data_IF_859027371106
#
_entry.id   IF_859027371106
#
_cell.length_a   1.000
_cell.length_b   1.000
_cell.length_c   1.000
_cell.angle_alpha   90.00
_cell.angle_beta   90.00
_cell.angle_gamma   90.00
#
_symmetry.space_group_name_H-M   'P 1'
#
loop_
_entity.id
_entity.type
_entity.pdbx_description
1 polymer ?
#
# COMPACT_ATOMS: atom_id res chain seq x y z
N UNK A 1 -14.01 7.45 -4.78
CA UNK A 1 -13.40 6.64 -5.90
C UNK A 1 -11.56 6.30 -4.92
N UNK A 2 -11.26 4.83 -4.34
CA UNK A 2 -10.42 3.96 -3.50
C UNK A 2 -9.21 3.75 -4.24
N UNK A 3 -8.07 3.70 -3.22
CA UNK A 3 -6.54 3.40 -3.65
C UNK A 3 -7.07 1.70 -4.42
N UNK A 4 -7.92 0.98 -3.81
CA UNK A 4 -8.40 -0.14 -4.39
C UNK A 4 -8.52 -0.06 -6.17
N UNK A 5 -9.34 0.40 -6.40
CA UNK A 5 -9.77 1.54 -7.43
C UNK A 5 -8.16 1.73 -8.24
N UNK A 6 -7.80 2.58 -7.76
CA UNK A 6 -6.41 2.62 -8.77
C UNK A 6 -5.17 1.41 -8.64
N UNK A 7 -5.19 0.95 -7.77
CA UNK A 7 -4.63 -0.45 -8.35
C UNK A 7 -5.68 -1.19 -9.44
N UNK A 8 -6.21 -1.48 -9.59
CA UNK A 8 -7.46 -2.39 -10.77
C UNK A 8 -7.25 -1.22 -12.08
N UNK A 9 -7.05 -0.50 -11.46
CA UNK A 9 -7.22 0.85 -12.85
C UNK A 9 -5.98 0.87 -13.84
N UNK A 10 -5.00 1.35 -12.96
CA UNK A 10 -3.34 1.60 -13.54
C UNK A 10 -2.27 0.66 -13.09
N UNK A 11 -2.22 -0.46 -12.49
CA UNK A 11 -1.70 -1.40 -12.21
C UNK A 11 -0.79 -1.05 -11.14
N UNK A 12 -0.99 -0.67 -10.32
CA UNK A 12 0.41 0.14 -9.56
C UNK A 12 0.62 -0.34 -8.02
N UNK A 13 1.22 -0.50 -7.16
CA UNK A 13 0.71 -1.45 -5.86
C UNK A 13 0.82 -0.18 -4.94
N UNK A 14 0.08 0.78 -5.07
CA UNK A 14 -0.70 1.73 -4.50
C UNK A 14 -1.38 1.29 -3.12
N UNK A 15 -0.70 1.97 -1.58
CA UNK A 15 -1.51 1.39 -0.61
C UNK A 15 -1.21 2.44 0.44
N UNK A 16 -2.13 3.04 1.62
CA UNK A 16 -2.17 3.37 2.42
C UNK A 16 -0.70 3.10 3.28
N UNK A 17 -0.19 4.24 3.74
CA UNK A 17 1.31 4.47 4.35
C UNK A 17 2.17 3.58 3.29
N UNK A 18 2.38 3.11 1.87
CA UNK A 18 3.55 3.52 1.01
C UNK A 18 4.01 4.10 1.36
N UNK A 19 5.84 3.81 1.22
CA UNK A 19 6.74 4.80 0.75
C UNK A 19 6.70 4.98 -0.90
N UNK A 20 7.05 6.26 -1.24
CA UNK A 20 7.02 6.49 -2.49
C UNK A 20 8.36 7.44 -2.91
N UNK A 21 8.58 7.69 -4.09
CA UNK A 21 9.33 9.45 -4.97
C UNK A 21 8.56 9.82 -5.23
N UNK A 22 8.12 10.90 -5.39
CA UNK A 22 7.58 12.24 -6.33
C UNK A 22 7.94 13.07 -6.80
N UNK A 23 8.61 13.02 -8.19
CA UNK A 23 9.92 13.96 -8.56
C UNK A 23 10.62 14.25 -8.16
N UNK A 24 11.29 12.63 -7.50
CA UNK A 24 12.52 12.76 -6.45
C UNK A 24 12.47 12.86 -5.15
N UNK A 25 11.09 13.49 -4.65
CA UNK A 25 10.89 13.74 -3.22
C UNK A 25 10.08 13.07 -2.28
N UNK A 26 11.09 12.26 -1.52
CA UNK A 26 10.40 11.02 -0.79
C UNK A 26 9.15 11.40 0.24
N UNK A 27 8.66 10.68 0.37
CA UNK A 27 6.95 10.70 0.59
C UNK A 27 6.16 9.29 0.76
N UNK A 28 5.06 9.64 1.73
CA UNK A 28 4.09 8.72 2.46
C UNK A 28 2.77 8.91 1.33
N UNK A 29 1.90 7.50 0.99
CA UNK A 29 0.40 7.82 0.25
C UNK A 29 0.03 7.98 1.37
N UNK A 30 -1.21 8.77 1.86
CA UNK A 30 -1.86 8.73 2.77
C UNK A 30 -3.60 8.92 2.37
N UNK A 31 -3.71 8.68 1.34
CA UNK A 31 -4.98 8.61 0.39
C UNK A 31 -5.18 9.20 -0.71
N UNK A 32 -6.60 8.70 -1.53
CA UNK A 32 -6.71 9.10 -2.65
C UNK A 32 -7.99 9.75 -2.61
N UNK A 33 -8.35 10.51 -3.77
CA UNK A 33 -9.82 10.82 -4.43
C UNK A 33 -9.61 10.65 -5.90
N UNK A 34 -10.44 10.25 -6.51
CA UNK A 34 -10.54 9.95 -8.22
C UNK A 34 -9.82 9.24 -8.40
N UNK A 35 -9.07 10.11 -9.36
CA UNK A 35 -7.83 8.82 -9.64
C UNK A 35 -6.35 9.80 -9.17
N UNK A 36 -6.65 10.28 -8.24
CA UNK A 36 -5.49 10.90 -7.34
C UNK A 36 -4.85 10.23 -5.95
N UNK A 37 -3.28 10.53 -6.24
CA UNK A 37 -2.81 9.69 -4.94
C UNK A 37 -2.54 11.67 -4.10
N UNK A 38 -2.43 11.29 -2.78
CA UNK A 38 -2.05 12.14 -1.72
C UNK A 38 -0.80 11.76 -1.06
N UNK A 39 -0.16 12.32 -1.38
CA UNK A 39 1.47 12.01 -0.88
C UNK A 39 2.09 13.32 0.36
N UNK A 40 2.22 12.37 1.67
CA UNK A 40 2.62 13.50 2.39
C UNK A 40 4.35 13.29 2.06
N UNK A 41 5.16 14.79 1.97
CA UNK A 41 6.58 14.80 1.79
C UNK A 41 7.12 14.42 2.64
N UNK A 42 7.98 13.75 2.52
CA UNK A 42 9.06 14.16 4.16
C UNK A 42 9.05 15.43 4.38
N UNK A 43 8.93 15.64 5.86
CA UNK A 43 9.11 17.32 6.45
C UNK A 43 7.93 18.05 5.86
N UNK A 44 6.83 17.87 5.25
CA UNK A 44 5.67 18.61 4.97
C UNK A 44 4.65 18.54 5.74
N UNK A 45 3.97 19.05 6.28
CA UNK A 45 2.89 19.23 7.06
C UNK A 45 1.55 18.69 5.85
N UNK A 46 1.61 19.50 4.52
CA UNK A 46 0.29 19.40 3.65
C UNK A 46 1.02 17.76 3.00
N UNK A 47 -0.20 17.24 2.02
CA UNK A 47 0.15 16.43 0.99
C UNK A 47 0.04 17.12 -0.55
N UNK A 48 0.99 16.66 -1.07
CA UNK A 48 0.72 16.52 -2.59
C UNK A 48 -0.35 15.53 -3.16
N UNK A 49 -0.84 16.55 -4.10
CA UNK A 49 -1.69 15.61 -5.06
C UNK A 49 -1.00 15.34 -6.52
N UNK A 50 -1.13 14.00 -6.65
CA UNK A 50 -0.15 13.74 -7.93
C UNK A 50 -1.18 12.08 -8.55
N UNK A 51 -0.83 12.29 -10.21
CA UNK A 51 -1.26 11.23 -10.90
C UNK A 51 -0.73 9.65 -10.53
N UNK A 52 -1.24 8.39 -10.63
CA UNK A 52 -0.43 7.44 -9.71
C UNK A 52 0.83 6.87 -11.02
N UNK A 53 0.89 7.44 -11.48
CA UNK A 53 1.49 7.42 -12.88
C UNK A 53 2.44 8.22 -13.32
N UNK A 54 2.24 9.51 -13.11
CA UNK A 54 3.13 10.69 -13.28
C UNK A 54 4.18 10.47 -12.37
N UNK A 55 6.10 9.89 -12.71
CA UNK A 55 6.14 10.55 -11.45
C UNK A 55 6.81 10.61 -10.33
N UNK A 56 5.88 8.63 -10.28
CA UNK A 56 5.63 8.02 -8.94
C UNK A 56 6.78 6.67 -9.21
N UNK A 57 7.79 6.91 -8.00
CA UNK A 57 8.30 5.35 -7.35
C UNK A 57 7.65 4.85 -6.69
N UNK A 58 7.52 3.66 -6.98
CA UNK A 58 6.74 3.13 -5.67
C UNK A 58 7.79 2.08 -5.12
N UNK A 59 8.12 2.62 -3.79
CA UNK A 59 9.31 1.72 -3.04
C UNK A 59 8.61 0.64 -2.78
N UNK A 60 8.92 -0.48 -3.19
CA UNK A 60 8.00 -1.48 -2.54
C UNK A 60 8.41 -2.20 -1.21
N UNK A 61 7.37 -2.26 -0.33
CA UNK A 61 7.22 -3.19 1.05
C UNK A 61 8.72 -3.53 1.23
N UNK A 62 9.70 -3.31 1.63
CA UNK A 62 10.65 -4.15 1.52
C UNK A 62 10.30 -5.44 1.92
N UNK A 63 10.95 -7.01 1.42
CA UNK A 63 10.73 -8.08 1.72
C UNK A 63 10.67 -8.74 3.72
N UNK A 64 11.01 -7.43 4.26
CA UNK A 64 10.28 -7.75 5.58
C UNK A 64 8.66 -7.55 5.81
N UNK A 65 8.24 -6.82 5.13
CA UNK A 65 7.19 -6.26 5.10
C UNK A 65 5.90 -7.19 4.22
N UNK A 66 6.61 -7.43 3.58
CA UNK A 66 6.06 -8.99 2.81
C UNK A 66 5.58 -10.05 3.93
N UNK A 67 6.67 -10.48 4.60
CA UNK A 67 6.31 -11.49 5.33
C UNK A 67 5.42 -10.91 6.43
N UNK A 68 5.13 -10.07 7.01
CA UNK A 68 3.78 -9.77 8.22
C UNK A 68 2.62 -9.82 7.29
N UNK A 69 2.63 -8.86 6.39
CA UNK A 69 0.95 -9.64 5.32
C UNK A 69 0.72 -10.78 5.22
N UNK A 70 1.83 -12.05 4.61
CA UNK A 70 1.65 -13.06 4.11
C UNK A 70 1.63 -14.14 5.71
N UNK A 71 1.99 -13.66 6.32
CA UNK A 71 1.80 -14.55 8.17
C UNK A 71 0.57 -13.97 8.71
N UNK A 72 -0.36 -12.30 8.33
CA UNK A 72 -1.96 -12.42 8.89
C UNK A 72 -3.01 -13.19 8.22
N UNK A 73 -2.48 -13.73 7.18
CA UNK A 73 -3.43 -14.54 6.35
C UNK A 73 -3.59 -15.91 6.78
N UNK A 74 -2.61 -16.63 7.30
CA UNK A 74 -2.35 -17.60 7.85
C UNK A 74 -3.03 -18.25 8.86
N UNK A 75 -3.04 -17.70 10.07
CA UNK A 75 -3.59 -17.36 11.42
C UNK A 75 -5.50 -18.01 10.88
N UNK A 76 -5.72 -17.52 10.06
CA UNK A 76 -6.95 -17.93 9.90
C UNK A 76 -7.65 -19.72 9.80
N UNK A 77 -6.08 -20.37 9.51
CA UNK A 77 -6.94 -21.55 8.59
C UNK A 77 -6.36 -22.89 9.66
N UNK A 78 -6.22 -22.44 11.24
CA UNK A 78 -5.37 -23.50 11.65
C UNK A 78 -6.69 -24.07 12.93
N UNK A 79 -7.60 -23.42 13.12
CA UNK A 79 -8.31 -23.76 14.03
C UNK A 79 -9.80 -25.01 14.02
N UNK A 80 -9.78 -25.11 12.66
CA UNK A 80 -11.07 -26.05 12.48
C UNK A 80 -10.49 -27.74 12.25
N UNK A 81 -9.35 -28.51 12.36
CA UNK A 81 -9.22 -29.94 12.34
C UNK A 81 -8.20 -29.96 13.60
N UNK A 82 -8.49 -30.18 14.80
CA UNK A 82 -7.62 -30.77 15.77
C UNK A 82 -9.18 -31.34 17.01
N UNK A 83 -9.90 -32.69 16.19
CA UNK A 83 -11.15 -32.98 16.80
C UNK A 83 -11.29 -34.21 16.22
N UNK A 84 -10.97 -35.71 16.89
CA UNK A 84 -11.21 -37.05 16.50
C UNK A 84 -10.26 -37.56 16.13
N UNK A 85 -9.29 -38.56 17.20
CA UNK A 85 -8.94 -39.93 17.18
C UNK A 85 -9.02 -39.78 18.69
N UNK A 86 -9.99 -41.13 19.22
CA UNK A 86 -9.59 -42.04 20.07
C UNK A 86 -10.40 -42.94 19.80
#
# INVERSE_FOLDING_TARGET
MSLAYIRRRYAVPARRGARVLVDGQPGRITRSEGARLYVRLDGRKTSVVTHPTWRVEYLGQSPAARRADQLAHREIETVTVAGGAL
#
